data_IF_904539360450
#
_entry.id   IF_904539360450
#
_cell.length_a   1.000
_cell.length_b   1.000
_cell.length_c   1.000
_cell.angle_alpha   90.00
_cell.angle_beta   90.00
_cell.angle_gamma   90.00
#
_symmetry.space_group_name_H-M   'P 1'
#
loop_
_entity.id
_entity.type
_entity.pdbx_description
1 polymer ?
#
# COMPACT_ATOMS: atom_id res chain seq x y z
N UNK A 1 -26.02 7.54 -14.23
CA UNK A 1 -24.78 6.78 -14.51
C UNK A 1 -23.69 8.03 -13.96
N UNK A 2 -22.95 9.01 -14.11
CA UNK A 2 -22.31 10.04 -13.50
C UNK A 2 -22.61 9.94 -11.75
N UNK A 3 -24.04 10.47 -11.44
CA UNK A 3 -24.43 10.94 -10.49
C UNK A 3 -23.86 9.94 -9.31
N UNK A 4 -24.07 8.19 -9.76
CA UNK A 4 -23.90 6.95 -9.08
C UNK A 4 -22.49 7.00 -8.55
N UNK A 5 -21.19 7.81 -9.20
CA UNK A 5 -19.85 7.89 -8.72
C UNK A 5 -19.84 8.63 -8.14
N UNK A 6 -20.45 9.85 -7.97
CA UNK A 6 -20.20 11.36 -6.85
C UNK A 6 -20.33 11.13 -5.63
N UNK A 7 -21.61 9.74 -5.93
CA UNK A 7 -21.80 10.00 -4.10
C UNK A 7 -20.79 8.72 -3.41
N UNK A 8 -19.90 7.88 -3.79
CA UNK A 8 -18.88 6.97 -3.14
C UNK A 8 -17.55 7.68 -3.34
N UNK A 9 -17.12 8.36 -4.21
CA UNK A 9 -15.58 8.96 -4.81
C UNK A 9 -15.56 10.34 -5.28
N UNK A 10 -14.29 11.14 -4.42
CA UNK A 10 -14.35 12.48 -4.36
C UNK A 10 -13.88 12.64 -5.82
N UNK A 11 -13.23 11.95 -6.28
CA UNK A 11 -12.31 12.16 -7.46
C UNK A 11 -11.41 13.53 -7.42
N UNK A 12 -10.61 14.05 -6.36
CA UNK A 12 -10.76 15.17 -5.99
C UNK A 12 -8.97 14.88 -5.35
N UNK A 13 -7.97 13.75 -5.48
CA UNK A 13 -7.30 13.58 -4.69
C UNK A 13 -6.12 14.37 -5.56
N UNK A 14 -5.18 15.01 -5.44
CA UNK A 14 -4.01 15.47 -6.35
C UNK A 14 -2.56 14.39 -6.37
N UNK A 15 -2.23 15.04 -6.79
CA UNK A 15 -0.45 13.89 -7.09
C UNK A 15 0.07 13.43 -5.85
N UNK A 16 0.29 14.99 -5.35
CA UNK A 16 0.49 15.31 -3.34
C UNK A 16 0.03 14.67 -2.67
N UNK A 17 -1.32 14.11 -3.17
CA UNK A 17 -2.53 13.47 -1.91
C UNK A 17 -1.35 11.60 -1.92
N UNK A 18 -1.47 11.39 -3.45
CA UNK A 18 -0.50 9.80 -4.17
C UNK A 18 0.25 10.11 -3.54
N UNK A 19 1.26 10.97 -3.56
CA UNK A 19 2.60 10.73 -3.08
C UNK A 19 2.90 11.18 -1.47
N UNK A 20 1.94 11.51 -1.14
CA UNK A 20 1.83 11.49 0.57
C UNK A 20 1.26 10.41 1.15
N UNK A 21 0.13 9.86 0.38
CA UNK A 21 -0.16 8.21 0.62
C UNK A 21 0.76 7.41 0.48
N UNK A 22 1.42 7.14 -0.12
CA UNK A 22 2.83 6.45 -0.83
C UNK A 22 3.81 6.40 0.10
N UNK A 23 4.46 7.36 0.69
CA UNK A 23 5.69 7.57 2.10
C UNK A 23 4.67 6.47 3.36
N UNK A 24 3.33 7.41 3.23
CA UNK A 24 3.15 6.51 4.84
C UNK A 24 2.89 5.04 4.33
N UNK A 25 2.73 4.22 3.13
CA UNK A 25 2.55 3.05 2.90
C UNK A 25 3.89 2.51 3.24
N UNK A 26 4.40 2.98 2.45
CA UNK A 26 6.16 2.29 2.82
C UNK A 26 6.77 2.46 4.18
N UNK A 27 6.38 3.60 4.80
CA UNK A 27 6.81 3.79 6.40
C UNK A 27 6.75 2.42 6.98
N UNK A 28 4.60 2.22 6.66
CA UNK A 28 4.13 1.29 7.73
C UNK A 28 4.35 0.00 6.98
N UNK A 29 4.99 -0.26 5.65
CA UNK A 29 5.20 -1.78 5.32
C UNK A 29 6.70 -1.91 6.01
N UNK A 30 7.78 -0.85 6.14
CA UNK A 30 9.00 -1.19 6.73
C UNK A 30 8.93 -1.29 8.20
N UNK A 31 7.44 -0.92 8.77
CA UNK A 31 7.67 -0.82 10.38
C UNK A 31 7.54 -2.45 10.67
N UNK A 32 6.39 -2.74 9.69
CA UNK A 32 5.71 -4.85 9.63
C UNK A 32 7.09 -5.58 9.18
N UNK A 33 7.88 -4.69 8.33
CA UNK A 33 9.19 -5.65 7.87
C UNK A 33 9.69 -6.02 9.41
N UNK A 34 10.12 -4.22 10.04
CA UNK A 34 11.13 -4.38 11.13
C UNK A 34 10.95 -5.43 12.24
N UNK A 35 9.52 -5.20 12.58
CA UNK A 35 9.00 -6.02 13.63
C UNK A 35 8.94 -7.81 13.02
N UNK A 36 9.06 -8.29 12.36
CA UNK A 36 9.05 -9.60 11.59
C UNK A 36 10.71 -10.19 12.26
N UNK A 37 11.52 -9.01 12.74
CA UNK A 37 12.53 -9.71 12.70
C UNK A 37 12.62 -9.34 14.06
N UNK A 38 12.08 -8.58 14.73
CA UNK A 38 12.34 -8.92 16.44
C UNK A 38 11.34 -9.91 17.08
N UNK A 39 10.16 -10.55 16.51
CA UNK A 39 9.63 -11.68 17.15
C UNK A 39 10.18 -12.95 16.36
N UNK A 40 9.53 -14.18 17.13
CA UNK A 40 9.99 -15.46 16.87
C UNK A 40 9.21 -16.06 14.89
N UNK A 41 9.77 -16.07 14.37
CA UNK A 41 9.06 -16.98 13.45
C UNK A 41 7.84 -17.49 13.25
N UNK A 42 7.27 -17.55 12.61
CA UNK A 42 5.26 -18.13 13.01
C UNK A 42 4.86 -17.79 14.20
N UNK A 43 5.38 -16.87 14.91
CA UNK A 43 4.68 -17.21 16.19
C UNK A 43 3.49 -15.79 15.72
N UNK A 44 2.61 -15.66 16.79
CA UNK A 44 1.20 -14.94 16.80
C UNK A 44 0.95 -13.89 15.93
N UNK A 45 2.24 -12.91 16.71
CA UNK A 45 2.65 -11.57 16.29
C UNK A 45 3.61 -11.87 14.98
N UNK A 46 3.76 -12.48 14.76
CA UNK A 46 5.18 -12.55 13.24
C UNK A 46 3.81 -12.79 11.88
N UNK A 47 2.78 -13.43 12.60
CA UNK A 47 1.66 -13.92 11.28
C UNK A 47 0.78 -12.78 11.40
N UNK A 48 0.85 -11.77 12.57
CA UNK A 48 0.08 -10.37 12.13
C UNK A 48 1.11 -9.60 11.35
N UNK A 49 2.04 -9.51 11.12
CA UNK A 49 3.14 -8.72 11.01
C UNK A 49 3.34 -9.02 9.29
N UNK A 50 3.76 -10.55 9.31
CA UNK A 50 4.01 -10.59 7.86
C UNK A 50 2.67 -10.29 7.10
N UNK A 51 1.41 -10.58 7.09
CA UNK A 51 0.07 -10.33 6.70
C UNK A 51 0.05 -8.97 6.56
N UNK A 52 0.30 -7.95 7.50
CA UNK A 52 -0.05 -6.27 6.99
C UNK A 52 1.02 -6.08 6.01
N UNK A 53 2.43 -6.73 6.41
CA UNK A 53 3.51 -6.41 5.04
C UNK A 53 3.03 -6.74 3.61
N UNK A 54 2.94 -7.85 3.91
CA UNK A 54 2.53 -8.65 2.02
C UNK A 54 0.77 -7.73 1.44
N UNK A 55 -0.09 -7.24 2.99
CA UNK A 55 -1.12 -6.32 2.59
C UNK A 55 -0.39 -5.50 1.66
N UNK A 56 0.75 -4.20 2.47
CA UNK A 56 0.88 -3.43 2.12
C UNK A 56 1.95 -3.13 0.77
N UNK A 57 2.35 -4.79 0.38
CA UNK A 57 3.44 -4.64 -0.55
C UNK A 57 2.19 -3.99 -1.93
N UNK A 58 1.25 -4.97 -2.23
CA UNK A 58 0.17 -4.69 -3.12
C UNK A 58 -0.31 -3.17 -3.17
N UNK A 59 -0.22 -2.35 -2.01
CA UNK A 59 -0.81 -1.01 -1.66
C UNK A 59 0.59 0.21 -2.35
N UNK A 60 1.50 -0.75 -1.91
CA UNK A 60 2.65 0.22 -2.53
C UNK A 60 3.00 0.41 -4.29
N UNK A 61 2.49 -0.98 -4.17
CA UNK A 61 2.94 -1.64 -6.18
C UNK A 61 2.17 -0.92 -6.69
N UNK A 62 0.72 -0.84 -6.48
CA UNK A 62 -0.52 0.06 -6.88
C UNK A 62 -0.35 1.52 -6.99
N UNK A 63 0.24 2.03 -6.00
CA UNK A 63 0.36 3.33 -5.43
C UNK A 63 1.24 3.72 -6.94
N UNK A 64 2.73 2.91 -6.92
CA UNK A 64 3.54 3.29 -7.22
C UNK A 64 3.32 3.62 -8.84
N UNK A 65 2.50 2.37 -9.55
CA UNK A 65 1.95 2.06 -10.88
C UNK A 65 0.97 3.64 -10.85
N UNK A 66 0.59 3.57 -10.22
CA UNK A 66 -0.66 4.76 -10.21
C UNK A 66 -0.11 6.41 -10.57
N UNK A 67 1.38 6.41 -10.03
CA UNK A 67 2.29 7.64 -10.27
C UNK A 67 3.58 7.41 -11.65
N UNK A 68 2.80 6.51 -12.39
CA UNK A 68 4.01 6.12 -13.15
C UNK A 68 5.47 5.29 -13.39
N UNK A 69 5.41 4.29 -12.59
CA UNK A 69 6.73 3.89 -11.88
C UNK A 69 6.99 3.01 -13.82
N UNK A 70 7.93 3.62 -13.80
CA UNK A 70 8.68 2.89 -15.12
C UNK A 70 8.63 1.19 -15.33
N UNK A 71 9.03 0.79 -13.91
CA UNK A 71 9.54 -0.41 -13.74
C UNK A 71 8.30 -1.58 -13.33
N UNK A 72 6.87 -0.62 -13.13
CA UNK A 72 5.57 -1.93 -12.76
C UNK A 72 4.60 -1.42 -14.24
N UNK A 73 4.82 -2.68 -14.87
CA UNK A 73 3.91 -2.20 -16.17
C UNK A 73 2.30 -2.79 -15.96
N UNK A 74 1.91 -3.71 -14.75
CA UNK A 74 0.99 -4.50 -13.98
C UNK A 74 1.16 -4.25 -12.40
N UNK A 75 -0.04 -3.69 -11.90
CA UNK A 75 0.15 -3.68 -10.24
C UNK A 75 -0.15 -5.37 -9.81
N UNK A 76 -0.64 -5.78 -10.90
CA UNK A 76 -1.47 -6.81 -10.62
C UNK A 76 -1.06 -8.24 -10.75
N UNK A 77 -0.23 -8.03 -11.44
CA UNK A 77 0.89 -9.09 -12.38
C UNK A 77 2.52 -9.46 -11.70
#
# INVERSE_FOLDING_TARGET
MAELFEENYTYSRTWDDIETMLDKAERKLNFHKSKMSEVRIKSKSWVVHARNYKALEGVVKTLKWTLGDRDIQDPLN
#
